data_IF_098225332720
#
_entry.id   IF_098225332720
#
_cell.length_a   1.000
_cell.length_b   1.000
_cell.length_c   1.000
_cell.angle_alpha   90.00
_cell.angle_beta   90.00
_cell.angle_gamma   90.00
#
_symmetry.space_group_name_H-M   'P 1'
#
loop_
_entity.id
_entity.type
_entity.pdbx_description
1 polymer ?
#
# COMPACT_ATOMS: atom_id res chain seq x y z
N UNK A 1 6.13 -16.93 -14.07
CA UNK A 1 5.20 -16.18 -15.09
C UNK A 1 4.19 -15.16 -13.50
N UNK A 2 3.74 -14.61 -14.10
CA UNK A 2 2.93 -13.29 -13.12
C UNK A 2 2.50 -13.87 -12.39
N UNK A 3 3.02 -13.07 -11.13
CA UNK A 3 1.86 -13.23 -9.75
C UNK A 3 0.89 -12.25 -9.17
N UNK A 4 0.10 -13.01 -8.52
CA UNK A 4 -0.90 -11.84 -8.04
C UNK A 4 -1.46 -11.78 -6.85
N UNK A 5 -0.95 -10.71 -6.05
CA UNK A 5 -1.48 -10.55 -4.65
C UNK A 5 -2.64 -9.47 -4.50
N UNK A 6 -3.39 -9.89 -3.38
CA UNK A 6 -4.64 -9.12 -3.35
C UNK A 6 -4.27 -8.74 -1.75
N UNK A 7 -4.79 -7.68 -0.60
CA UNK A 7 -5.21 -7.10 0.11
C UNK A 7 -6.16 -5.94 0.63
N UNK A 8 -6.91 -6.08 1.67
CA UNK A 8 -7.53 -5.31 1.88
C UNK A 8 -6.95 -4.36 2.71
N UNK A 9 -7.38 -2.89 2.51
CA UNK A 9 -6.97 -1.54 3.45
C UNK A 9 -7.54 -1.38 4.60
N UNK A 10 -6.82 -1.54 5.83
CA UNK A 10 -7.59 -1.24 6.70
C UNK A 10 -7.18 0.02 7.85
N UNK A 11 -8.01 0.22 8.40
CA UNK A 11 -7.40 1.75 9.13
C UNK A 11 -7.15 1.01 10.14
N UNK A 12 -7.47 -0.23 10.67
CA UNK A 12 -6.88 -0.69 11.99
C UNK A 12 -5.62 -0.68 12.17
N UNK A 13 -4.26 -0.41 11.33
CA UNK A 13 -3.42 -0.86 11.17
C UNK A 13 -2.96 0.73 11.22
N UNK A 14 -3.49 1.99 11.30
CA UNK A 14 -3.07 3.34 11.19
C UNK A 14 -3.44 3.79 13.14
N UNK A 15 -2.41 4.69 12.94
CA UNK A 15 -2.56 5.36 14.56
C UNK A 15 -3.83 6.38 14.64
N UNK A 16 -3.54 6.77 13.24
CA UNK A 16 -4.83 8.04 13.46
C UNK A 16 -5.98 7.67 12.21
N UNK A 17 -7.16 7.63 12.76
CA UNK A 17 -8.50 7.70 11.74
C UNK A 17 -9.36 8.70 11.94
N UNK A 18 -9.73 9.73 11.63
CA UNK A 18 -10.79 10.23 12.09
C UNK A 18 -11.83 10.08 11.05
N UNK A 19 -12.34 9.12 9.92
CA UNK A 19 -13.02 8.82 8.93
C UNK A 19 -13.08 7.31 8.36
N UNK A 20 -14.14 6.93 8.91
CA UNK A 20 -13.96 5.54 8.28
C UNK A 20 -14.16 4.75 7.16
N UNK A 21 -12.97 4.56 6.39
CA UNK A 21 -12.68 4.28 4.85
C UNK A 21 -12.37 2.82 5.12
N UNK A 22 -12.70 2.20 3.34
CA UNK A 22 -11.92 0.75 3.29
C UNK A 22 -11.53 0.79 1.65
N UNK A 23 -10.91 0.27 1.54
CA UNK A 23 -10.47 -0.25 0.41
C UNK A 23 -9.75 -1.72 -0.01
N UNK A 24 -9.32 -1.98 -1.19
CA UNK A 24 -8.65 -3.41 -1.61
C UNK A 24 -7.56 -2.96 -2.82
N UNK A 25 -6.05 -3.39 -2.08
CA UNK A 25 -5.48 -3.34 -3.87
C UNK A 25 -5.02 -4.77 -3.89
N UNK A 26 -4.57 -4.84 -5.30
CA UNK A 26 -4.08 -5.78 -6.01
C UNK A 26 -2.53 -5.68 -6.57
N UNK A 27 -2.20 -6.05 -6.67
CA UNK A 27 -0.59 -5.61 -7.39
C UNK A 27 -0.25 -7.33 -8.04
N UNK A 28 0.20 -7.04 -9.63
CA UNK A 28 0.69 -7.99 -10.53
C UNK A 28 2.30 -7.69 -10.34
N UNK A 29 3.41 -8.99 -9.99
CA UNK A 29 4.00 -8.91 -9.63
C UNK A 29 4.93 -9.91 -10.52
N UNK A 30 6.02 -9.07 -11.61
CA UNK A 30 6.85 -9.54 -12.49
C UNK A 30 8.14 -10.42 -11.92
N UNK A 31 8.05 -11.66 -10.96
CA UNK A 31 9.16 -11.72 -10.08
C UNK A 31 10.66 -12.06 -11.84
N UNK A 32 10.70 -12.26 -12.99
CA UNK A 32 11.86 -12.15 -13.94
C UNK A 32 12.50 -10.99 -13.87
N UNK A 33 11.55 -9.53 -13.86
CA UNK A 33 11.88 -8.73 -14.01
C UNK A 33 11.91 -7.92 -12.55
N UNK A 34 11.48 -8.12 -11.35
CA UNK A 34 11.41 -7.59 -10.26
C UNK A 34 10.54 -6.35 -10.34
N UNK A 35 9.65 -6.65 -10.75
CA UNK A 35 8.33 -5.68 -11.26
C UNK A 35 7.36 -5.47 -10.66
N UNK A 36 6.76 -4.80 -9.86
CA UNK A 36 5.06 -4.46 -9.38
C UNK A 36 4.79 -3.52 -9.98
N UNK A 37 3.63 -3.81 -10.31
CA UNK A 37 1.82 -3.08 -10.83
C UNK A 37 0.88 -3.29 -10.13
N UNK A 38 -0.05 -2.31 -10.36
CA UNK A 38 -1.06 -2.45 -9.25
C UNK A 38 -2.35 -1.85 -9.57
N UNK A 39 -3.73 -2.14 -8.91
CA UNK A 39 -4.76 -1.10 -9.07
C UNK A 39 -5.00 -1.21 -7.12
N UNK A 40 -5.62 0.16 -6.91
CA UNK A 40 -6.20 0.70 -5.57
C UNK A 40 -7.39 1.28 -5.83
N UNK A 41 -8.79 0.82 -4.91
CA UNK A 41 -10.11 1.13 -4.93
C UNK A 41 -9.94 1.43 -3.03
N UNK A 42 -10.59 3.04 -3.13
CA UNK A 42 -10.70 3.49 -2.02
C UNK A 42 -12.26 4.13 -2.04
N UNK A 43 -12.99 3.63 -0.68
CA UNK A 43 -14.32 4.00 -0.82
C UNK A 43 -14.73 4.46 0.69
N UNK A 44 -15.16 5.52 0.79
CA UNK A 44 -15.81 6.15 2.35
C UNK A 44 -17.17 5.46 2.72
N UNK A 45 -17.04 4.50 4.02
CA UNK A 45 -18.20 3.66 4.28
C UNK A 45 -19.06 4.09 4.99
N UNK A 46 -19.36 5.99 4.85
CA UNK A 46 -20.59 6.45 4.86
C UNK A 46 -21.36 6.87 3.57
N UNK A 47 -20.89 6.57 2.40
CA UNK A 47 -21.20 7.05 0.95
C UNK A 47 -20.72 8.81 1.04
N UNK A 48 -19.89 9.24 1.47
CA UNK A 48 -19.53 10.12 1.16
C UNK A 48 -18.41 10.61 0.10
N UNK A 49 -18.29 11.64 -0.36
CA UNK A 49 -17.06 12.07 -1.04
C UNK A 49 -15.66 11.26 -0.49
N UNK A 50 -14.92 11.23 -1.02
CA UNK A 50 -13.26 10.70 -0.81
C UNK A 50 -12.94 12.49 -0.64
N UNK A 51 -11.77 12.39 0.44
CA UNK A 51 -11.15 13.77 0.71
C UNK A 51 -10.48 14.22 -0.21
N UNK A 52 -10.37 15.28 -0.86
CA UNK A 52 -9.97 15.95 -1.80
C UNK A 52 -8.34 15.55 -2.02
N UNK A 53 -7.49 15.25 -0.84
CA UNK A 53 -5.78 15.03 -0.82
C UNK A 53 -5.89 13.77 -0.67
N UNK A 54 -6.02 12.60 -1.62
CA UNK A 54 -5.56 11.09 -1.37
C UNK A 54 -4.36 10.87 -1.80
N UNK A 55 -3.39 10.91 -1.09
CA UNK A 55 -1.86 10.23 -1.75
C UNK A 55 -2.40 8.46 -1.45
N UNK A 56 -1.48 7.91 -2.09
CA UNK A 56 -1.81 6.25 -2.50
C UNK A 56 -0.51 6.02 -3.14
N UNK A 57 0.58 4.91 -1.97
CA UNK A 57 1.53 4.81 -2.02
C UNK A 57 2.14 3.08 -1.95
N UNK A 58 2.90 2.74 -2.65
CA UNK A 58 3.33 1.03 -2.63
C UNK A 58 4.53 1.83 -1.67
N UNK A 59 4.79 0.68 -0.97
CA UNK A 59 6.11 0.72 0.10
C UNK A 59 6.91 -0.10 0.60
N UNK A 60 7.81 -0.80 1.09
CA UNK A 60 8.49 -1.95 1.35
C UNK A 60 9.17 -1.63 2.98
N UNK A 61 9.03 -2.87 3.43
CA UNK A 61 9.67 -2.81 5.21
C UNK A 61 11.02 -3.54 4.92
N UNK A 62 12.08 -2.86 5.33
CA UNK A 62 13.41 -3.52 5.02
C UNK A 62 13.77 -3.89 6.58
N UNK A 63 14.61 -4.65 6.79
CA UNK A 63 15.10 -5.39 8.49
C UNK A 63 15.79 -3.61 8.94
N UNK A 64 16.73 -3.25 8.47
CA UNK A 64 17.09 -2.42 8.81
C UNK A 64 16.61 -0.99 8.51
N UNK A 65 15.15 -0.52 8.19
CA UNK A 65 14.36 0.67 8.98
C UNK A 65 13.57 0.61 10.06
N UNK A 66 13.30 2.11 10.73
CA UNK A 66 12.58 1.81 11.56
C UNK A 66 10.98 1.91 11.53
N UNK A 67 10.39 1.36 10.45
CA UNK A 67 9.28 0.98 10.60
C UNK A 67 9.05 -0.73 11.04
N UNK A 68 9.03 -0.43 12.62
CA UNK A 68 8.87 -1.56 13.51
C UNK A 68 7.17 -1.45 13.72
N UNK A 69 6.38 -2.58 13.60
CA UNK A 69 5.02 -3.08 13.63
C UNK A 69 5.26 -3.20 15.28
N UNK A 70 4.33 -2.18 16.25
CA UNK A 70 3.95 -2.93 17.07
C UNK A 70 2.66 -3.99 17.39
N UNK A 71 2.59 -4.60 18.47
CA UNK A 71 1.24 -5.03 18.46
C UNK A 71 -0.34 -4.57 17.38
N UNK A 72 -0.33 -3.19 17.65
CA UNK A 72 -1.56 -2.53 16.52
C UNK A 72 -1.31 -2.08 15.59
N UNK A 73 -0.55 -2.28 14.93
CA UNK A 73 0.30 -1.52 13.26
C UNK A 73 1.38 -1.12 12.87
N UNK A 74 1.64 -0.54 11.99
CA UNK A 74 2.88 0.25 11.50
C UNK A 74 3.06 1.81 12.21
N UNK A 75 4.07 1.75 13.37
CA UNK A 75 4.24 2.93 13.94
C UNK A 75 4.24 4.17 13.14
N UNK A 76 4.86 4.34 12.06
CA UNK A 76 5.80 5.05 11.33
C UNK A 76 5.57 4.26 9.97
N UNK A 77 4.05 4.06 9.37
CA UNK A 77 4.07 3.76 7.95
C UNK A 77 4.68 4.72 6.85
N UNK A 78 4.46 6.08 7.28
CA UNK A 78 4.81 7.14 6.52
C UNK A 78 6.44 7.40 6.19
N UNK A 79 7.11 6.45 7.51
CA UNK A 79 8.68 6.95 7.20
C UNK A 79 9.12 5.95 6.11
N UNK A 80 8.49 4.52 5.83
CA UNK A 80 9.32 3.61 5.07
C UNK A 80 8.99 4.17 3.65
N UNK A 81 10.38 3.62 2.84
CA UNK A 81 10.80 3.66 1.69
C UNK A 81 9.36 3.85 0.59
N UNK A 82 9.47 4.17 0.19
CA UNK A 82 8.19 4.55 -1.05
C UNK A 82 8.88 3.86 -2.76
N UNK A 83 8.28 3.07 -3.15
CA UNK A 83 8.70 1.97 -4.13
C UNK A 83 7.96 2.88 -5.32
N UNK A 84 6.77 3.42 -4.97
CA UNK A 84 5.80 4.17 -6.23
C UNK A 84 4.74 5.24 -5.52
N UNK A 85 4.36 5.64 -6.85
CA UNK A 85 3.07 6.50 -6.10
C UNK A 85 2.01 6.04 -7.20
N UNK A 86 0.57 5.63 -6.62
CA UNK A 86 -0.31 5.20 -7.79
C UNK A 86 -1.32 6.89 -8.58
N UNK A 87 -1.27 6.55 -9.23
CA UNK A 87 -2.09 7.80 -9.87
C UNK A 87 -3.85 7.68 -9.92
N UNK A 88 -4.35 8.53 -9.81
CA UNK A 88 -6.02 8.93 -9.63
C UNK A 88 -6.43 8.42 -11.30
N UNK A 89 -7.33 7.58 -11.65
CA UNK A 89 -7.88 7.11 -12.88
C UNK A 89 -8.98 8.15 -12.93
N UNK A 90 -9.61 8.12 -11.75
CA UNK A 90 -11.28 8.39 -11.35
C UNK A 90 -11.25 9.34 -10.48
N UNK A 91 -12.38 10.14 -9.84
CA UNK A 91 -12.92 10.79 -9.11
C UNK A 91 -13.63 9.69 -8.28
N UNK A 92 -14.25 8.48 -8.77
CA UNK A 92 -14.93 7.25 -8.18
C UNK A 92 -13.78 6.14 -7.14
N UNK A 93 -12.58 6.99 -6.91
CA UNK A 93 -11.67 5.99 -5.80
C UNK A 93 -11.04 5.05 -6.50
N UNK A 94 -10.75 4.67 -7.63
CA UNK A 94 -9.80 4.29 -8.61
C UNK A 94 -8.38 4.77 -8.69
N UNK A 95 -7.55 3.88 -8.11
CA UNK A 95 -5.73 4.85 -8.63
C UNK A 95 -5.41 3.34 -8.86
N UNK A 96 -4.37 3.42 -10.08
CA UNK A 96 -3.16 2.58 -11.07
C UNK A 96 -1.43 2.68 -10.50
N UNK A 97 -1.32 1.90 -10.32
CA UNK A 97 0.14 1.83 -10.03
C UNK A 97 1.11 1.34 -11.52
N UNK A 98 1.34 2.19 -12.08
CA UNK A 98 2.79 1.71 -13.54
C UNK A 98 3.92 0.81 -12.93
N UNK A 99 4.24 0.08 -13.10
CA UNK A 99 5.58 -0.97 -13.34
C UNK A 99 6.31 -0.21 -12.56
N UNK A 100 6.85 -0.46 -11.29
CA UNK A 100 7.96 -0.13 -9.95
C UNK A 100 9.04 -1.04 -10.18
N UNK A 101 9.96 -1.21 -10.19
CA UNK A 101 10.88 -1.97 -9.62
C UNK A 101 11.07 -2.02 -8.02
N UNK A 102 10.81 -3.54 -7.32
CA UNK A 102 11.55 -4.46 -6.26
C UNK A 102 13.39 -4.19 -6.21
N UNK A 103 13.47 -3.50 -4.95
CA UNK A 103 15.01 -3.73 -5.03
C UNK A 103 15.51 -5.13 -4.15
N UNK A 104 16.38 -5.83 -5.24
CA UNK A 104 16.85 -6.74 -4.35
C UNK A 104 17.93 -6.82 -4.02
N UNK A 105 18.45 -5.65 -3.64
CA UNK A 105 19.91 -5.68 -2.86
C UNK A 105 19.26 -5.46 -1.08
N UNK A 106 17.90 -6.05 -0.68
CA UNK A 106 17.67 -5.88 0.31
C UNK A 106 16.25 -6.62 0.18
N UNK A 107 16.28 -7.97 0.96
CA UNK A 107 15.61 -9.18 1.17
C UNK A 107 13.98 -8.28 1.54
N UNK A 108 13.05 -8.00 0.43
CA UNK A 108 11.71 -7.86 0.91
C UNK A 108 11.14 -8.24 1.97
N UNK A 109 11.04 -7.70 3.54
CA UNK A 109 10.63 -8.42 3.92
C UNK A 109 8.62 -8.68 4.12
N UNK A 110 8.67 -7.54 3.35
CA UNK A 110 6.78 -7.25 3.34
C UNK A 110 6.78 -5.98 2.62
N UNK A 111 5.93 -5.67 1.27
CA UNK A 111 5.32 -4.55 0.53
C UNK A 111 4.07 -4.27 1.25
N UNK A 112 3.67 -2.99 1.27
CA UNK A 112 2.42 -2.66 2.08
C UNK A 112 1.63 -1.17 1.57
N UNK A 113 0.47 -1.11 0.72
CA UNK A 113 0.10 -0.25 0.10
C UNK A 113 0.04 0.83 1.45
N UNK A 114 0.17 2.35 1.65
CA UNK A 114 -0.18 3.27 1.95
C UNK A 114 -1.39 4.51 1.34
N UNK A 115 -2.09 4.52 2.55
CA UNK A 115 -2.92 5.67 2.00
C UNK A 115 -2.85 6.76 2.89
N UNK A 116 -3.08 8.25 2.20
CA UNK A 116 -2.85 8.92 3.39
C UNK A 116 -4.02 10.00 2.76
N UNK A 117 -4.39 10.56 3.66
CA UNK A 117 -5.58 11.47 3.45
C UNK A 117 -5.34 13.13 3.94
N UNK A 118 -5.25 13.91 3.39
CA UNK A 118 -4.92 15.40 3.80
C UNK A 118 -2.95 15.31 4.76
N UNK A 119 -2.56 14.40 4.25
CA UNK A 119 -1.26 14.68 5.15
C UNK A 119 -0.96 13.30 5.83
N UNK A 120 -2.49 13.01 6.43
CA UNK A 120 -2.34 11.36 7.87
C UNK A 120 -2.52 10.70 7.11
N UNK A 121 -1.99 9.74 7.68
CA UNK A 121 -1.82 7.91 7.44
C UNK A 121 -3.65 7.92 7.73
N UNK A 122 -3.78 6.61 6.86
CA UNK A 122 -5.24 6.81 6.66
C UNK A 122 -5.86 5.30 6.58
N UNK A 123 -5.04 4.65 6.09
CA UNK A 123 -5.28 2.76 5.43
C UNK A 123 -4.04 2.30 5.17
N UNK A 124 -3.84 0.93 5.94
CA UNK A 124 -2.48 0.46 4.94
C UNK A 124 -3.09 -0.97 4.43
N UNK A 125 -2.19 -1.90 3.75
CA UNK A 125 -2.63 -3.16 3.50
C UNK A 125 -1.36 -3.85 3.00
N UNK A 126 -1.56 -5.16 3.48
CA UNK A 126 -0.02 -6.07 3.23
C UNK A 126 -0.27 -7.03 2.25
N UNK A 127 1.35 -6.83 1.21
CA UNK A 127 1.44 -8.02 0.82
C UNK A 127 2.40 -8.73 0.91
N UNK A 128 2.32 -10.31 0.92
CA UNK A 128 2.90 -11.19 2.37
C UNK A 128 4.01 -11.71 0.71
N UNK A 129 5.45 -11.18 0.89
CA UNK A 129 5.76 -11.91 -0.13
C UNK A 129 6.16 -13.35 -0.34
N UNK A 130 6.32 -13.66 1.33
CA UNK A 130 6.88 -14.92 1.46
C UNK A 130 6.43 -16.49 0.74
N UNK A 131 5.13 -15.65 0.25
CA UNK A 131 4.94 -17.15 -0.95
C UNK A 131 4.50 -17.33 -2.37
N UNK A 132 5.90 -16.11 -2.56
CA UNK A 132 6.41 -16.54 -3.91
C UNK A 132 7.01 -17.13 -3.45
N UNK A 133 7.20 -18.23 -4.58
CA UNK A 133 8.29 -19.22 -5.22
C UNK A 133 9.17 -18.16 -6.03
N UNK A 134 10.10 -18.37 -5.61
CA UNK A 134 11.49 -17.81 -6.38
C UNK A 134 11.89 -19.14 -7.14
#
# INVERSE_FOLDING_TARGET
>A
GNEFLDTHLSAYEVQYFDRMMSGDAKLIFDPAKQEASGRAYIRSEDGQPLPLSITITLRQINDDENCEFDGWGIWEASSCTILGTFTSLQPSGEWELGAVNINDDVDPKELFILVQADGEDALTGRFHMEYLHY
#
